data_IF_437291787374
#
_entry.id   IF_437291787374
#
_cell.length_a   1.000
_cell.length_b   1.000
_cell.length_c   1.000
_cell.angle_alpha   90.00
_cell.angle_beta   90.00
_cell.angle_gamma   90.00
#
_symmetry.space_group_name_H-M   'P 1'
#
loop_
_entity.id
_entity.type
_entity.pdbx_description
1 polymer ?
#
# COMPACT_ATOMS: atom_id res chain seq x y z
N UNK A 1 3.17 7.02 23.30
CA UNK A 1 3.22 8.09 21.97
C UNK A 1 2.00 9.68 22.75
N UNK A 2 1.81 9.11 23.38
CA UNK A 2 0.51 10.75 23.72
C UNK A 2 1.82 11.22 25.12
N UNK A 3 1.80 12.25 25.30
CA UNK A 3 3.14 12.96 26.33
C UNK A 3 2.03 14.01 27.28
N UNK A 4 2.68 14.37 28.23
CA UNK A 4 1.90 15.16 29.26
C UNK A 4 1.82 16.97 28.41
N UNK A 5 0.86 17.49 29.30
CA UNK A 5 0.19 18.82 28.74
C UNK A 5 0.70 19.65 29.66
N UNK A 6 1.90 20.50 29.40
CA UNK A 6 2.17 21.33 30.13
C UNK A 6 0.97 22.57 30.93
N UNK A 7 0.98 23.38 31.43
CA UNK A 7 -0.03 23.54 32.53
C UNK A 7 -0.45 25.33 31.57
N UNK A 8 -0.57 25.50 30.63
CA UNK A 8 -1.14 26.83 29.95
C UNK A 8 -1.35 26.46 28.49
N UNK A 9 -3.01 26.30 28.24
CA UNK A 9 -3.29 25.99 27.00
C UNK A 9 -4.00 24.27 26.97
N UNK A 10 -4.61 23.97 27.59
CA UNK A 10 -4.70 22.70 27.80
C UNK A 10 -5.66 21.77 27.00
N UNK A 11 -6.82 22.59 26.46
CA UNK A 11 -7.55 21.76 25.02
C UNK A 11 -6.56 22.07 23.69
N UNK A 12 -6.70 23.15 23.50
CA UNK A 12 -5.48 23.37 22.09
C UNK A 12 -4.45 22.71 22.27
N UNK A 13 -3.80 22.51 23.39
CA UNK A 13 -2.31 21.53 23.11
C UNK A 13 -2.74 19.95 23.11
N UNK A 14 -3.74 19.87 23.53
CA UNK A 14 -4.41 18.04 23.47
C UNK A 14 -4.67 18.19 21.75
N UNK A 15 -5.47 19.11 21.02
CA UNK A 15 -6.07 19.23 20.09
C UNK A 15 -4.79 19.01 18.97
N UNK A 16 -3.77 19.71 19.10
CA UNK A 16 -2.13 19.93 18.53
C UNK A 16 -1.15 18.88 18.25
N UNK A 17 -0.82 18.04 20.02
CA UNK A 17 -0.50 16.49 19.74
C UNK A 17 -1.42 15.63 19.10
N UNK A 18 -2.69 15.33 19.02
CA UNK A 18 -3.75 14.54 18.39
C UNK A 18 -3.19 15.00 16.95
N UNK A 19 -3.16 15.78 16.25
CA UNK A 19 -2.86 16.29 15.14
C UNK A 19 -1.89 15.93 14.57
N UNK A 20 -0.86 16.36 15.33
CA UNK A 20 0.67 16.06 15.06
C UNK A 20 0.67 14.73 14.80
N UNK A 21 0.30 14.00 15.75
CA UNK A 21 0.09 12.14 15.78
C UNK A 21 -1.00 11.86 14.63
N UNK A 22 -1.36 12.46 14.11
CA UNK A 22 -2.60 12.11 12.64
C UNK A 22 -1.68 12.19 11.73
N UNK A 23 -0.78 13.69 11.58
CA UNK A 23 0.02 13.76 10.09
C UNK A 23 1.24 13.46 10.29
N UNK A 24 1.74 12.63 11.93
CA UNK A 24 2.66 12.48 11.67
C UNK A 24 2.82 10.77 11.10
N UNK A 25 1.48 10.21 10.87
CA UNK A 25 1.28 9.41 10.27
C UNK A 25 1.19 7.81 11.32
N UNK A 26 1.34 8.35 12.53
CA UNK A 26 1.31 7.42 13.66
C UNK A 26 0.23 7.18 14.40
N UNK A 27 -0.83 8.10 14.46
CA UNK A 27 -1.88 7.59 14.35
C UNK A 27 -2.68 7.19 13.04
N UNK A 28 -3.32 6.01 12.63
CA UNK A 28 -3.23 5.53 11.55
C UNK A 28 -5.09 5.87 11.05
N UNK A 29 -5.61 6.29 9.97
CA UNK A 29 -6.81 6.01 9.75
C UNK A 29 -7.26 4.69 10.00
N UNK A 30 -8.74 4.88 10.78
CA UNK A 30 -9.53 3.29 11.75
C UNK A 30 -8.60 3.35 12.86
N UNK A 31 -7.85 3.53 13.43
CA UNK A 31 -7.32 3.29 14.51
C UNK A 31 -8.19 3.84 15.70
N UNK A 32 -8.48 3.04 16.86
CA UNK A 32 -9.50 3.50 17.96
C UNK A 32 -8.53 4.27 18.73
N UNK A 33 -8.81 5.55 19.27
CA UNK A 33 -7.96 6.21 20.20
C UNK A 33 -8.39 5.38 21.81
N UNK A 34 -7.84 5.67 22.57
CA UNK A 34 -8.16 5.13 24.00
C UNK A 34 -9.00 5.33 24.45
N UNK A 35 -9.93 4.80 25.79
CA UNK A 35 -11.10 5.62 26.15
C UNK A 35 -10.75 6.62 27.21
N UNK A 36 -12.05 7.56 26.85
CA UNK A 36 -11.45 8.87 27.43
C UNK A 36 -10.99 9.35 28.83
N UNK A 37 -11.67 7.89 29.70
CA UNK A 37 -10.71 7.73 30.77
C UNK A 37 -9.33 7.83 31.02
N UNK A 38 -8.89 6.61 30.05
CA UNK A 38 -7.78 6.68 29.80
C UNK A 38 -6.85 7.16 29.10
N UNK A 39 -7.32 7.69 27.88
CA UNK A 39 -6.29 9.08 27.15
C UNK A 39 -6.40 10.37 28.60
N UNK A 40 -6.91 10.81 29.37
CA UNK A 40 -6.77 12.04 29.81
C UNK A 40 -5.84 11.62 30.87
N UNK A 41 -5.87 10.30 31.44
CA UNK A 41 -4.54 9.90 32.37
C UNK A 41 -3.36 9.96 31.67
N UNK A 42 -3.14 9.26 30.48
CA UNK A 42 -2.19 9.61 29.64
C UNK A 42 -1.82 11.03 29.04
N UNK A 43 -2.50 12.01 28.83
CA UNK A 43 -2.25 13.22 28.57
C UNK A 43 -1.79 13.98 29.71
N UNK A 44 -2.73 13.57 30.98
CA UNK A 44 -2.76 14.42 32.13
C UNK A 44 -3.16 16.22 32.40
N UNK A 45 -4.84 15.34 31.74
CA UNK A 45 -5.65 16.40 31.65
C UNK A 45 -7.12 16.26 32.19
N UNK A 46 -7.83 16.62 32.63
CA UNK A 46 -9.06 16.60 33.03
C UNK A 46 -9.94 16.11 31.80
N UNK A 47 -11.10 15.45 32.30
CA UNK A 47 -12.36 14.74 30.97
C UNK A 47 -12.90 16.20 30.50
N UNK A 48 -13.07 16.95 30.89
CA UNK A 48 -13.59 18.36 29.99
C UNK A 48 -12.65 18.69 29.41
N UNK A 49 -11.75 18.72 29.71
CA UNK A 49 -10.61 19.51 28.40
C UNK A 49 -10.32 18.41 27.41
N UNK A 50 -10.54 16.89 27.31
CA UNK A 50 -10.29 15.88 26.63
C UNK A 50 -11.62 16.03 25.75
N UNK A 51 -12.62 16.44 26.38
CA UNK A 51 -13.68 15.87 25.01
C UNK A 51 -14.51 17.16 24.74
N UNK A 52 -13.48 18.50 25.12
CA UNK A 52 -13.33 19.69 24.11
C UNK A 52 -12.48 19.54 22.86
N UNK A 53 -11.31 18.87 23.32
CA UNK A 53 -10.13 18.52 22.39
C UNK A 53 -10.88 17.39 21.07
N UNK A 54 -11.73 16.49 22.00
CA UNK A 54 -12.08 15.41 21.03
C UNK A 54 -13.10 16.03 20.14
N UNK A 55 -14.13 17.14 20.79
CA UNK A 55 -15.31 17.45 19.57
C UNK A 55 -14.72 18.27 18.80
N UNK A 56 -13.36 19.37 18.92
CA UNK A 56 -12.81 19.94 17.81
C UNK A 56 -12.00 19.19 16.66
N UNK A 57 -11.69 18.21 17.35
CA UNK A 57 -11.01 16.88 16.28
C UNK A 57 -12.30 16.53 15.40
N UNK A 58 -12.84 16.15 15.78
CA UNK A 58 -14.86 15.56 15.25
C UNK A 58 -15.28 17.00 14.15
N UNK A 59 -15.10 17.74 14.54
CA UNK A 59 -15.38 19.03 14.00
C UNK A 59 -14.51 19.61 12.98
N UNK A 60 -13.53 18.68 12.75
CA UNK A 60 -12.59 19.65 11.33
C UNK A 60 -12.17 18.07 10.89
N UNK A 61 -13.18 16.67 11.16
CA UNK A 61 -13.82 15.44 10.25
C UNK A 61 -12.18 14.90 10.39
N UNK A 62 -11.20 14.79 11.37
CA UNK A 62 -9.71 14.46 11.94
C UNK A 62 -10.44 13.26 12.62
N UNK A 63 -11.07 13.28 13.31
CA UNK A 63 -11.97 12.41 14.03
C UNK A 63 -13.64 11.69 13.66
N UNK A 64 -13.74 10.51 13.93
CA UNK A 64 -15.20 9.92 14.08
C UNK A 64 -15.77 9.04 15.15
N UNK A 65 -16.33 9.42 15.72
CA UNK A 65 -17.26 8.91 16.99
C UNK A 65 -18.33 8.01 16.41
N UNK A 66 -18.12 6.41 16.63
CA UNK A 66 -18.68 5.53 16.75
C UNK A 66 -20.13 5.67 17.64
N UNK A 67 -21.09 5.17 17.80
CA UNK A 67 -22.25 4.76 18.70
C UNK A 67 -21.70 3.60 19.67
N UNK A 68 -21.43 3.34 20.69
CA UNK A 68 -21.17 2.86 21.39
C UNK A 68 -19.50 2.02 21.42
N UNK A 69 -18.47 2.32 19.78
CA UNK A 69 -17.89 1.80 19.52
C UNK A 69 -16.71 2.72 19.92
N UNK A 70 -16.68 3.85 20.25
CA UNK A 70 -15.62 4.92 20.81
C UNK A 70 -15.22 5.50 19.55
N UNK A 71 -14.20 6.59 20.09
CA UNK A 71 -13.88 7.47 19.03
C UNK A 71 -12.70 7.07 18.24
N UNK A 72 -12.56 6.99 16.85
CA UNK A 72 -11.74 6.60 15.67
C UNK A 72 -10.95 8.12 14.97
N UNK A 73 -9.74 7.47 14.49
CA UNK A 73 -9.28 8.79 13.44
C UNK A 73 -10.09 8.32 12.09
N UNK A 74 -10.42 9.45 11.93
CA UNK A 74 -10.84 9.63 10.31
C UNK A 74 -9.89 9.52 9.34
N UNK A 75 -10.20 8.70 8.22
CA UNK A 75 -10.14 8.92 7.00
C UNK A 75 -9.74 10.35 6.13
N UNK A 76 -8.67 11.03 6.69
CA UNK A 76 -8.31 12.54 6.31
C UNK A 76 -8.15 12.52 4.90
N UNK A 77 -6.84 11.34 4.85
CA UNK A 77 -5.82 11.51 3.20
C UNK A 77 -6.70 11.41 2.07
N UNK A 78 -7.63 10.40 2.27
CA UNK A 78 -8.44 10.02 1.35
C UNK A 78 -7.72 9.02 0.30
N UNK A 79 -8.47 8.39 -0.62
CA UNK A 79 -7.58 7.74 -1.72
C UNK A 79 -7.44 9.31 -2.60
N UNK A 80 -6.05 9.05 -3.36
CA UNK A 80 -5.04 10.03 -4.04
C UNK A 80 -6.08 10.03 -5.48
N UNK A 81 -7.23 9.38 -5.83
CA UNK A 81 -7.84 9.41 -6.90
C UNK A 81 -8.97 8.62 -6.59
N UNK A 82 -10.26 9.25 -6.96
CA UNK A 82 -11.97 8.85 -6.60
C UNK A 82 -12.27 7.54 -7.28
N UNK A 83 -12.60 6.73 -6.52
CA UNK A 83 -12.93 5.28 -7.23
C UNK A 83 -13.55 5.41 -8.62
N UNK A 84 -13.94 6.74 -9.29
CA UNK A 84 -14.68 6.46 -10.46
C UNK A 84 -13.32 6.51 -11.65
N UNK A 85 -12.11 7.59 -11.04
CA UNK A 85 -10.93 7.65 -11.63
C UNK A 85 -10.12 6.47 -11.96
N UNK A 86 -10.24 5.65 -10.26
CA UNK A 86 -9.24 4.19 -10.44
C UNK A 86 -9.67 3.34 -11.69
N UNK A 87 -11.14 3.35 -11.41
CA UNK A 87 -11.46 2.13 -12.41
C UNK A 87 -11.11 2.52 -13.82
N UNK A 88 -11.10 4.03 -13.86
CA UNK A 88 -10.95 4.51 -15.65
C UNK A 88 -9.35 3.85 -15.80
N UNK A 89 -8.60 4.61 -15.00
CA UNK A 89 -7.41 3.89 -14.80
C UNK A 89 -6.80 2.72 -15.24
N UNK A 90 -7.61 1.93 -14.29
CA UNK A 90 -7.77 0.46 -14.35
C UNK A 90 -8.25 -0.18 -16.14
N UNK A 91 -9.08 0.25 -16.64
CA UNK A 91 -9.81 -0.22 -17.74
C UNK A 91 -8.15 0.49 -19.07
N UNK A 92 -7.64 1.50 -18.75
CA UNK A 92 -6.17 1.99 -20.06
C UNK A 92 -5.08 1.52 -19.51
N UNK A 93 -4.64 0.52 -20.19
CA UNK A 93 -3.33 -0.12 -19.59
C UNK A 93 -2.01 0.92 -19.84
N UNK A 94 -2.00 2.18 -20.70
CA UNK A 94 -0.90 2.72 -20.53
C UNK A 94 -1.71 4.04 -19.96
N UNK A 95 -2.53 4.41 -18.70
CA UNK A 95 -2.40 5.21 -18.09
C UNK A 95 -2.12 3.83 -16.51
N UNK A 96 -2.52 2.67 -16.46
CA UNK A 96 -1.86 1.66 -15.23
C UNK A 96 -0.27 1.41 -15.22
N UNK A 97 0.21 2.03 -16.49
CA UNK A 97 1.58 1.92 -16.76
C UNK A 97 1.83 3.24 -16.25
N UNK A 98 1.57 4.52 -16.46
CA UNK A 98 1.92 5.51 -15.96
C UNK A 98 2.06 5.77 -14.80
N UNK A 99 0.85 5.39 -13.79
CA UNK A 99 0.86 4.80 -12.50
C UNK A 99 1.97 4.43 -11.91
N UNK A 100 2.68 3.17 -12.36
CA UNK A 100 3.91 2.62 -12.04
C UNK A 100 5.03 3.58 -12.23
N UNK A 101 5.01 3.96 -12.97
CA UNK A 101 6.17 5.05 -13.67
C UNK A 101 6.04 6.43 -12.23
N UNK A 102 4.93 6.62 -11.94
CA UNK A 102 4.98 7.33 -10.72
C UNK A 102 5.30 7.00 -9.14
N UNK A 103 5.03 5.51 -9.27
CA UNK A 103 5.43 5.22 -8.27
C UNK A 103 6.48 4.78 -7.60
N UNK A 104 7.42 4.44 -9.38
CA UNK A 104 8.91 4.14 -9.08
C UNK A 104 9.84 5.35 -9.03
N UNK A 105 9.24 6.74 -9.10
CA UNK A 105 9.80 7.59 -9.02
C UNK A 105 9.74 8.13 -7.60
N UNK A 106 8.42 8.26 -7.07
CA UNK A 106 8.15 8.39 -5.75
C UNK A 106 8.69 7.39 -4.65
N UNK A 107 8.72 6.14 -4.59
CA UNK A 107 9.55 5.40 -3.93
C UNK A 107 11.47 5.50 -4.20
N UNK A 108 11.78 6.04 -5.15
CA UNK A 108 13.20 6.34 -5.31
C UNK A 108 13.38 7.48 -4.74
N UNK A 109 12.48 8.61 -4.73
CA UNK A 109 12.87 9.72 -4.04
C UNK A 109 13.01 9.49 -2.70
N UNK A 110 12.14 8.80 -2.02
CA UNK A 110 12.09 7.88 -0.13
C UNK A 110 12.86 7.36 -0.04
N UNK A 111 13.53 6.64 -0.51
CA UNK A 111 14.70 5.60 -0.99
C UNK A 111 15.79 6.20 -0.18
N UNK A 112 16.35 7.90 -1.20
CA UNK A 112 17.44 8.28 -0.88
C UNK A 112 16.89 9.55 0.54
N UNK A 113 15.91 10.13 0.58
CA UNK A 113 15.71 10.66 1.66
C UNK A 113 15.65 9.92 3.26
N UNK A 114 15.31 8.32 3.06
CA UNK A 114 15.57 7.54 4.06
C UNK A 114 17.14 7.37 4.17
N UNK A 115 17.67 7.30 3.14
CA UNK A 115 19.37 7.21 3.86
C UNK A 115 19.96 8.39 4.04
N UNK A 116 19.25 9.60 3.90
CA UNK A 116 20.07 10.51 4.40
C UNK A 116 19.33 10.85 5.75
N UNK A 117 18.21 10.48 6.28
CA UNK A 117 17.37 11.60 7.29
C UNK A 117 16.99 10.29 8.29
N UNK A 118 16.85 8.75 8.42
CA UNK A 118 16.39 8.09 8.46
C UNK A 118 17.43 7.92 10.06
N UNK A 119 16.36 7.63 11.43
CA UNK A 119 17.04 7.44 12.66
C UNK A 119 17.38 5.86 12.89
N UNK A 120 18.68 5.74 13.34
CA UNK A 120 19.00 4.28 14.01
C UNK A 120 17.35 2.97 14.65
N UNK A 121 16.35 4.32 14.92
CA UNK A 121 15.19 3.46 15.52
C UNK A 121 14.28 3.07 13.66
N UNK A 122 14.59 3.88 12.82
CA UNK A 122 14.11 3.63 12.01
C UNK A 122 14.75 2.69 10.88
N UNK A 123 16.10 2.31 11.09
CA UNK A 123 17.34 1.50 10.60
C UNK A 123 16.80 0.14 11.12
N UNK A 124 16.37 0.18 12.64
CA UNK A 124 16.17 -1.22 13.24
C UNK A 124 15.18 -1.35 13.10
N UNK A 125 13.70 -0.80 12.88
CA UNK A 125 12.86 -1.25 12.22
C UNK A 125 12.58 -2.00 10.48
N UNK A 126 13.74 -1.82 9.20
CA UNK A 126 13.75 -1.46 8.12
C UNK A 126 14.51 -3.51 8.24
N UNK A 127 15.57 -3.07 9.61
CA UNK A 127 16.39 -4.53 9.66
C UNK A 127 15.34 -5.63 10.15
N UNK A 128 14.49 -5.05 10.80
CA UNK A 128 13.70 -6.34 11.71
C UNK A 128 12.50 -6.81 10.28
N UNK A 129 11.77 -6.29 9.51
CA UNK A 129 11.54 -6.03 8.56
C UNK A 129 11.86 -6.74 7.08
N UNK A 130 13.29 -7.01 6.73
CA UNK A 130 14.33 -7.83 6.34
C UNK A 130 14.05 -9.37 6.51
N UNK A 131 14.52 -9.19 8.02
CA UNK A 131 14.43 -10.17 8.71
C UNK A 131 13.08 -11.04 8.85
N UNK A 132 11.88 -10.67 8.92
CA UNK A 132 10.23 -10.94 8.65
C UNK A 132 10.23 -11.56 7.15
N UNK A 133 11.06 -11.05 6.17
CA UNK A 133 10.98 -11.25 4.44
C UNK A 133 11.60 -12.57 4.57
N UNK A 134 12.38 -12.60 5.07
CA UNK A 134 13.58 -14.00 4.86
C UNK A 134 13.28 -14.81 5.51
N UNK A 135 12.08 -14.90 6.62
CA UNK A 135 11.84 -15.94 7.61
C UNK A 135 10.38 -16.23 6.89
N UNK A 136 9.85 -15.24 5.92
CA UNK A 136 8.33 -15.29 5.68
C UNK A 136 8.58 -16.15 4.27
N UNK A 137 9.86 -15.97 3.52
CA UNK A 137 10.30 -16.29 2.41
C UNK A 137 10.67 -18.31 2.29
N UNK A 138 11.73 -18.42 3.73
CA UNK A 138 12.23 -19.40 3.66
C UNK A 138 10.51 -20.72 4.24
N UNK A 139 9.74 -20.01 4.90
CA UNK A 139 8.29 -20.86 5.17
C UNK A 139 7.56 -21.08 3.63
N UNK A 140 7.64 -20.26 2.86
CA UNK A 140 6.76 -20.69 1.86
C UNK A 140 5.36 -19.46 1.97
N UNK A 141 5.57 -18.87 2.50
CA UNK A 141 4.02 -17.96 3.02
C UNK A 141 4.12 -16.88 2.19
N UNK A 142 3.30 -17.01 0.74
CA UNK A 142 3.52 -15.98 0.22
C UNK A 142 2.68 -14.23 0.41
N UNK A 143 1.45 -14.91 1.60
CA UNK A 143 0.56 -14.46 2.14
C UNK A 143 0.83 -13.21 2.64
N UNK A 144 2.20 -13.97 3.76
CA UNK A 144 3.10 -12.86 4.68
C UNK A 144 3.66 -12.20 3.73
N UNK A 145 4.72 -12.40 2.73
CA UNK A 145 5.42 -11.75 2.16
C UNK A 145 4.89 -11.13 0.90
N UNK A 146 3.83 -11.12 0.26
CA UNK A 146 2.92 -9.61 0.47
C UNK A 146 2.55 -8.48 0.81
N UNK A 147 2.13 -8.78 2.29
CA UNK A 147 1.81 -8.26 3.44
C UNK A 147 2.88 -7.19 3.93
N UNK A 148 4.26 -8.34 3.68
CA UNK A 148 5.48 -7.39 4.25
C UNK A 148 6.67 -6.73 3.41
N UNK A 149 6.03 -6.77 2.11
CA UNK A 149 6.49 -5.75 0.78
C UNK A 149 5.63 -4.28 1.00
N UNK A 150 4.33 -4.27 1.53
CA UNK A 150 4.03 -3.12 1.61
C UNK A 150 4.05 -2.33 3.41
N UNK A 151 4.28 -3.02 3.82
CA UNK A 151 4.88 -2.94 5.38
C UNK A 151 6.61 -2.11 5.11
N UNK A 152 7.35 -2.81 4.16
CA UNK A 152 8.70 -2.77 4.27
C UNK A 152 9.01 -0.80 3.69
N UNK A 153 7.78 -0.89 1.98
CA UNK A 153 7.41 0.30 1.39
C UNK A 153 7.10 1.46 2.30
N UNK A 154 6.33 1.10 2.75
CA UNK A 154 5.49 2.33 4.28
C UNK A 154 6.64 2.71 5.31
N UNK A 155 7.01 1.90 5.89
CA UNK A 155 8.24 2.28 6.98
C UNK A 155 9.36 3.18 5.83
N UNK A 156 9.89 2.91 4.59
CA UNK A 156 11.00 3.63 3.61
C UNK A 156 10.35 5.44 3.88
N UNK A 157 8.85 4.71 3.59
CA UNK A 157 8.37 6.46 3.52
C UNK A 157 8.29 7.14 4.85
N UNK A 158 8.49 6.36 5.36
CA UNK A 158 8.15 7.19 7.23
C UNK A 158 9.62 7.43 7.86
N UNK A 159 10.53 6.51 7.40
CA UNK A 159 12.60 6.36 7.31
C UNK A 159 12.45 8.37 6.60
N UNK A 160 11.97 8.42 5.44
CA UNK A 160 12.31 9.68 4.45
C UNK A 160 11.98 11.19 5.00
N UNK A 161 11.39 11.00 6.52
CA UNK A 161 10.96 12.23 7.64
C UNK A 161 10.55 12.94 6.07
N UNK A 162 9.47 12.94 5.62
CA UNK A 162 8.67 13.30 4.83
C UNK A 162 7.30 13.14 4.78
N UNK A 163 6.33 14.24 5.72
CA UNK A 163 5.04 13.31 5.58
C UNK A 163 4.35 13.78 4.32
N UNK A 164 4.51 14.58 3.37
CA UNK A 164 3.63 14.70 2.37
C UNK A 164 4.35 13.56 1.45
N UNK A 165 5.24 13.21 1.08
CA UNK A 165 5.87 11.91 0.60
C UNK A 165 5.37 10.79 1.16
N UNK A 166 5.74 10.61 2.28
CA UNK A 166 4.75 9.48 3.20
C UNK A 166 3.17 9.08 2.84
N UNK A 167 2.74 10.09 3.35
CA UNK A 167 1.15 9.71 2.60
C UNK A 167 0.63 9.55 1.18
N UNK A 168 1.76 10.18 0.16
CA UNK A 168 1.57 10.02 -1.04
C UNK A 168 2.04 8.99 -1.57
N UNK A 169 2.86 7.52 -0.45
CA UNK A 169 3.20 6.55 -0.81
C UNK A 169 1.98 5.45 0.08
N UNK A 170 1.65 5.78 1.15
CA UNK A 170 0.62 5.10 1.64
C UNK A 170 -0.44 5.20 0.72
N UNK A 171 -0.94 6.12 -0.12
CA UNK A 171 -2.30 6.47 -0.90
C UNK A 171 -1.88 5.65 -2.14
N UNK A 172 -0.94 5.67 -2.56
CA UNK A 172 -0.46 4.53 -3.66
C UNK A 172 -0.45 2.97 -3.52
N UNK A 173 0.30 2.40 -1.94
CA UNK A 173 0.07 1.50 -1.19
C UNK A 173 -2.01 0.67 -1.16
N UNK A 174 -2.68 1.60 -1.11
CA UNK A 174 -3.81 1.21 -0.62
C UNK A 174 -4.81 1.21 -2.18
N UNK A 175 -4.31 1.56 -2.84
CA UNK A 175 -4.64 1.52 -4.46
C UNK A 175 -4.33 0.06 -4.80
N UNK A 176 -3.39 -0.47 -4.17
CA UNK A 176 -2.78 -1.57 -4.69
C UNK A 176 -3.07 -2.81 -4.12
N UNK A 177 -3.45 -2.77 -2.55
CA UNK A 177 -3.86 -3.33 -1.61
C UNK A 177 -5.42 -3.82 -1.72
N UNK A 178 -6.42 -2.51 -2.42
CA UNK A 178 -7.54 -3.12 -2.57
C UNK A 178 -8.13 -3.98 -3.76
N UNK A 179 -6.36 -4.28 -5.13
CA UNK A 179 -6.75 -4.39 -5.77
C UNK A 179 -6.73 -4.29 -7.44
N UNK A 180 -7.06 -2.63 -6.76
CA UNK A 180 -7.66 -1.75 -8.02
C UNK A 180 -6.54 -1.91 -9.16
N UNK A 181 -5.66 -1.25 -8.61
CA UNK A 181 -4.93 -0.98 -10.42
C UNK A 181 -3.77 -2.20 -10.48
N UNK A 182 -3.00 -3.06 -9.78
CA UNK A 182 -2.46 -3.75 -9.94
C UNK A 182 -2.32 -5.07 -8.83
N UNK A 183 -2.71 -6.28 -8.95
CA UNK A 183 -2.75 -7.45 -7.66
C UNK A 183 -1.08 -7.75 -7.97
N UNK A 184 -0.06 -7.08 -7.06
CA UNK A 184 0.91 -7.60 -7.22
C UNK A 184 1.24 -8.87 -6.46
N UNK A 185 0.55 -9.39 -5.54
CA UNK A 185 0.27 -10.83 -5.25
C UNK A 185 1.18 -12.21 -6.14
N UNK A 186 0.37 -11.87 -7.49
CA UNK A 186 1.03 -12.82 -8.39
C UNK A 186 2.47 -12.74 -8.44
N UNK A 187 3.09 -12.21 -8.68
CA UNK A 187 4.43 -11.88 -8.41
C UNK A 187 4.88 -12.71 -7.58
N UNK A 188 4.17 -13.06 -6.06
CA UNK A 188 4.86 -13.92 -5.04
C UNK A 188 4.76 -15.66 -5.55
N UNK A 189 3.32 -15.92 -6.64
CA UNK A 189 3.60 -17.15 -7.04
C UNK A 189 4.19 -17.41 -8.36
N UNK A 190 5.43 -16.02 -8.99
CA UNK A 190 5.54 -16.29 -10.20
C UNK A 190 7.27 -17.14 -9.76
N UNK A 191 7.35 -18.24 -10.69
CA UNK A 191 8.51 -18.87 -10.58
C UNK A 191 9.84 -17.67 -10.50
N UNK A 192 11.09 -17.97 -9.35
CA UNK A 192 12.27 -17.59 -9.59
C UNK A 192 11.92 -15.70 -8.91
N UNK A 193 10.69 -15.38 -8.81
CA UNK A 193 10.68 -13.64 -8.86
C UNK A 193 10.79 -13.60 -7.56
N UNK A 194 10.55 -14.46 -6.36
CA UNK A 194 10.72 -14.69 -4.92
C UNK A 194 11.95 -14.15 -4.80
N UNK A 195 12.99 -15.06 -5.10
CA UNK A 195 14.20 -14.70 -4.73
C UNK A 195 14.49 -13.50 -4.84
N UNK A 196 14.44 -12.96 -6.21
CA UNK A 196 15.26 -11.38 -6.96
C UNK A 196 14.44 -10.76 -5.95
N UNK A 197 12.59 -10.53 -5.67
CA UNK A 197 12.69 -9.52 -4.64
C UNK A 197 12.86 -9.46 -2.95
N UNK A 198 13.22 -10.54 -2.39
CA UNK A 198 14.25 -10.01 -1.40
C UNK A 198 15.44 -9.89 -1.81
N UNK A 199 16.18 -10.42 -2.74
CA UNK A 199 17.43 -9.61 -2.84
C UNK A 199 17.14 -7.71 -3.42
N UNK A 200 15.97 -7.69 -4.07
CA UNK A 200 16.11 -6.12 -4.23
C UNK A 200 15.71 -5.47 -3.20
N UNK A 201 15.15 -5.93 -1.93
CA UNK A 201 14.38 -5.67 -0.98
C UNK A 201 15.90 -5.06 0.40
N UNK A 202 16.53 -6.18 0.00
CA UNK A 202 17.83 -6.22 1.21
C UNK A 202 18.57 -5.40 0.24
N UNK A 203 19.29 -4.96 -0.88
CA UNK A 203 19.62 -4.10 -1.28
C UNK A 203 19.38 -2.52 -1.31
N UNK A 204 17.85 -2.15 -1.09
CA UNK A 204 17.34 -1.34 -0.61
C UNK A 204 17.58 -0.86 1.04
N UNK A 205 17.90 -1.52 1.69
CA UNK A 205 18.06 -1.50 3.00
C UNK A 205 19.39 -1.34 3.35
N UNK A 206 20.01 -1.94 2.94
CA UNK A 206 21.16 -1.49 2.56
C UNK A 206 22.02 -0.47 2.35
N UNK A 207 21.55 -0.23 1.46
CA UNK A 207 21.52 1.28 0.97
C UNK A 207 21.37 2.46 1.74
N UNK A 208 19.92 2.94 2.59
CA UNK A 208 19.96 3.11 3.42
C UNK A 208 20.87 3.20 4.67
N UNK A 209 21.10 2.00 5.17
CA UNK A 209 21.95 1.73 6.22
C UNK A 209 23.06 2.38 6.34
N UNK A 210 23.48 2.01 4.60
CA UNK A 210 25.07 2.80 4.30
C UNK A 210 25.08 4.44 4.36
N UNK A 211 23.94 5.03 4.50
CA UNK A 211 23.43 6.36 4.04
C UNK A 211 23.91 6.75 2.50
N UNK A 212 23.55 6.03 1.77
CA UNK A 212 23.99 6.31 0.42
C UNK A 212 22.82 6.82 -0.66
N UNK A 213 22.72 7.67 -0.75
CA UNK A 213 20.90 8.24 -1.22
C UNK A 213 21.26 7.81 -2.64
N UNK A 214 22.03 7.89 -3.51
CA UNK A 214 22.13 7.73 -5.17
C UNK A 214 21.61 6.24 -5.12
N UNK A 215 22.88 4.96 -4.00
CA UNK A 215 22.51 3.93 -4.05
C UNK A 215 21.20 3.18 -4.02
N UNK A 216 20.50 4.14 -2.94
CA UNK A 216 19.33 3.42 -2.55
C UNK A 216 18.11 4.09 -3.06
N UNK A 217 18.33 5.02 -4.06
CA UNK A 217 17.77 5.11 -5.17
C UNK A 217 17.23 4.62 -6.43
N UNK A 218 18.99 4.38 -6.66
CA UNK A 218 18.51 3.00 -7.77
C UNK A 218 18.77 1.99 -7.67
N UNK A 219 18.53 1.42 -6.41
CA UNK A 219 17.84 -0.10 -6.02
C UNK A 219 16.88 0.17 -5.83
N UNK A 220 15.85 1.18 -5.58
CA UNK A 220 14.57 1.33 -5.14
C UNK A 220 14.08 1.39 -6.80
N UNK A 221 14.24 2.26 -8.11
CA UNK A 221 14.01 2.35 -9.53
C UNK A 221 14.52 0.53 -10.19
N UNK A 222 15.44 -0.11 -9.77
CA UNK A 222 15.95 -1.21 -10.32
C UNK A 222 14.64 -2.43 -9.82
N UNK A 223 14.34 -1.99 -8.66
CA UNK A 223 13.15 -2.63 -8.12
C UNK A 223 11.62 -2.50 -8.01
N UNK A 224 11.06 -1.62 -9.17
CA UNK A 224 10.26 -1.06 -9.72
C UNK A 224 10.38 -1.34 -10.94
N UNK A 225 11.24 -1.27 -11.58
CA UNK A 225 11.71 -1.45 -13.10
C UNK A 225 10.97 -2.58 -13.10
N UNK A 226 11.60 -3.97 -11.85
CA UNK A 226 11.55 -5.62 -12.17
C UNK A 226 9.58 -5.80 -11.78
N UNK A 227 9.31 -5.08 -11.08
CA UNK A 227 8.00 -4.77 -10.75
C UNK A 227 6.97 -4.97 -11.95
N UNK A 228 7.25 -3.52 -12.72
CA UNK A 228 6.64 -3.23 -13.95
C UNK A 228 6.65 -3.73 -15.57
N UNK A 229 7.80 -4.39 -15.33
CA UNK A 229 8.30 -5.33 -16.13
C UNK A 229 7.76 -6.67 -16.05
N UNK A 230 7.40 -7.33 -14.98
CA UNK A 230 6.61 -8.81 -14.79
C UNK A 230 4.95 -8.33 -14.48
N UNK A 231 4.54 -6.87 -14.70
CA UNK A 231 2.86 -7.01 -14.64
C UNK A 231 2.41 -6.79 -15.83
N UNK A 232 3.77 -6.08 -16.77
CA UNK A 232 2.99 -6.13 -18.27
C UNK A 232 3.25 -7.33 -18.82
N UNK A 233 4.06 -8.39 -18.59
CA UNK A 233 4.40 -9.60 -18.53
C UNK A 233 3.57 -10.54 -18.70
N UNK A 234 3.02 -11.11 -17.32
CA UNK A 234 1.50 -11.23 -17.24
C UNK A 234 0.56 -10.86 -17.54
N UNK A 235 0.37 -9.17 -17.69
CA UNK A 235 -0.88 -8.76 -18.41
C UNK A 235 -0.65 -9.63 -20.11
N UNK A 236 0.17 -9.27 -20.54
CA UNK A 236 0.73 -9.78 -21.88
C UNK A 236 -0.05 -11.04 -22.14
N UNK A 237 0.72 -12.24 -21.22
CA UNK A 237 0.59 -13.59 -21.45
C UNK A 237 -1.02 -14.04 -21.20
N UNK A 238 -1.72 -13.29 -20.07
CA UNK A 238 -3.33 -13.40 -20.00
C UNK A 238 -4.32 -13.13 -21.41
N UNK A 239 -3.73 -11.75 -22.09
CA UNK A 239 -4.57 -11.83 -23.53
C UNK A 239 -3.91 -12.67 -24.20
N UNK A 240 -2.49 -13.17 -24.92
CA UNK A 240 -2.63 -14.13 -25.30
C UNK A 240 -3.43 -15.33 -25.53
N UNK A 241 -3.75 -16.25 -23.72
CA UNK A 241 -4.55 -17.52 -23.54
C UNK A 241 -5.99 -17.05 -23.65
N UNK A 242 -6.34 -15.82 -23.67
CA UNK A 242 -7.82 -15.20 -23.77
C UNK A 242 -8.05 -15.34 -25.22
N UNK A 243 -6.94 -14.99 -26.07
CA UNK A 243 -7.46 -14.90 -27.74
C UNK A 243 -7.04 -16.32 -27.74
N UNK A 244 -6.49 -17.09 -27.22
CA UNK A 244 -5.91 -18.70 -27.89
C UNK A 244 -7.58 -19.37 -27.34
N UNK A 245 -8.10 -18.97 -26.03
CA UNK A 245 -9.12 -19.75 -25.79
C UNK A 245 -10.77 -19.48 -26.68
N UNK A 246 -10.63 -18.19 -27.21
CA UNK A 246 -11.48 -17.64 -28.25
C UNK A 246 -11.61 -18.71 -29.69
N UNK A 247 -10.13 -18.62 -30.05
CA UNK A 247 -10.01 -19.31 -31.11
C UNK A 247 -10.58 -20.48 -31.14
N UNK A 248 -10.18 -21.35 -29.81
CA UNK A 248 -10.39 -22.58 -29.37
C UNK A 248 -12.21 -23.31 -29.45
N UNK A 249 -12.63 -22.36 -28.79
CA UNK A 249 -14.21 -22.21 -28.68
C UNK A 249 -14.58 -21.96 -30.04
N UNK A 250 -14.00 -21.49 -30.71
CA UNK A 250 -14.85 -20.93 -32.47
C UNK A 250 -14.23 -22.10 -33.00
N UNK A 251 -13.20 -22.87 -33.27
CA UNK A 251 -12.96 -23.40 -34.01
C UNK A 251 -13.94 -25.46 -33.43
N UNK A 252 -14.49 -25.16 -31.89
CA UNK A 252 -15.46 -26.11 -31.55
C UNK A 252 -16.64 -25.94 -32.18
N UNK A 253 -17.07 -24.61 -32.45
CA UNK A 253 -18.34 -24.72 -32.71
C UNK A 253 -18.75 -24.59 -34.07
N UNK A 254 -17.59 -24.44 -34.79
CA UNK A 254 -17.22 -24.04 -36.48
C UNK A 254 -17.63 -26.12 -36.97
N UNK A 255 -17.01 -27.34 -36.40
CA UNK A 255 -17.22 -28.30 -36.01
C UNK A 255 -18.25 -28.93 -35.49
N UNK A 256 -18.94 -28.49 -34.85
CA UNK A 256 -20.23 -29.00 -34.23
C UNK A 256 -21.48 -28.69 -35.58
N UNK A 257 -21.53 -27.24 -35.98
CA UNK A 257 -22.05 -26.70 -37.10
C UNK A 257 -22.31 -27.51 -38.14
N UNK A 258 -20.45 -28.09 -38.65
CA UNK A 258 -20.72 -28.54 -39.60
C UNK A 258 -21.26 -29.96 -39.80
N UNK A 259 -21.12 -31.00 -38.19
CA UNK A 259 -22.22 -32.35 -38.51
C UNK A 259 -23.42 -32.19 -38.40
N UNK A 260 -23.81 -31.12 -38.10
CA UNK A 260 -24.96 -30.87 -38.12
C UNK A 260 -25.74 -30.96 -39.22
N UNK A 261 -25.33 -30.02 -39.99
CA UNK A 261 -25.49 -29.93 -41.35
C UNK A 261 -25.35 -31.27 -42.54
N UNK A 262 -24.48 -32.42 -41.87
CA UNK A 262 -24.26 -33.53 -42.70
C UNK A 262 -25.55 -34.48 -42.27
N UNK A 263 -26.40 -34.21 -40.75
CA UNK A 263 -26.87 -35.00 -40.50
C UNK A 263 -28.38 -34.89 -40.85
N UNK A 264 -28.91 -33.78 -41.58
CA UNK A 264 -30.44 -33.20 -41.49
C UNK A 264 -30.54 -33.62 -43.47
N UNK A 265 -29.89 -34.51 -44.39
CA UNK A 265 -30.33 -35.23 -45.53
C UNK A 265 -30.84 -36.38 -45.75
N UNK A 266 -31.17 -37.36 -44.67
CA UNK A 266 -32.04 -38.54 -44.38
C UNK A 266 -32.95 -38.81 -44.00
N UNK A 267 -34.14 -37.84 -44.14
CA UNK A 267 -35.71 -38.51 -43.86
C UNK A 267 -36.67 -37.28 -44.67
N UNK A 268 -37.10 -37.65 -46.29
CA UNK A 268 -38.41 -37.36 -46.23
C UNK A 268 -38.39 -38.51 -48.14
N UNK A 269 -39.06 -39.40 -48.04
CA UNK A 269 -40.12 -39.85 -49.48
C UNK A 269 -38.99 -40.68 -50.77
#
# INVERSE_FOLDING_TARGET
MFEKIPSSRTADAVTQQIEKLILAGVLRPGDRLPAERELAAQLDVSRPVLRESLKTLESQDLLVSRPGGGTFVADVIGPIFSEPVVALIERHTDAADDYLEFRRDLESQSAAYAAERASDTDLAILDELISNMKTAYAHRDHAREAILDTEFHQAIGEAAHNVILMHCLRSCYRLLENGILVNQRFLFDMPGARETLLEQHERIAQAIANRAPDEAAQASRDHIDFVRQAVRETKALTSRQTLADLRRSGRQNSRDTALDTTGGKRRSS
#
